data_IF_467106097576
#
_entry.id   IF_467106097576
#
_cell.length_a   1.000
_cell.length_b   1.000
_cell.length_c   1.000
_cell.angle_alpha   90.00
_cell.angle_beta   90.00
_cell.angle_gamma   90.00
#
_symmetry.space_group_name_H-M   'P 1'
#
loop_
_entity.id
_entity.type
_entity.pdbx_description
1 polymer ?
#
# COMPACT_ATOMS: atom_id res chain seq x y z
N UNK A 1 -24.85 -22.97 7.01
CA UNK A 1 -24.98 -23.43 6.11
C UNK A 1 -24.65 -21.45 5.27
N UNK A 2 -23.38 -21.49 5.27
CA UNK A 2 -23.16 -20.18 4.82
C UNK A 2 -23.70 -19.92 2.72
N UNK A 3 -24.37 -18.94 2.72
CA UNK A 3 -24.94 -18.89 0.74
C UNK A 3 -24.11 -18.32 0.58
N UNK A 4 -22.99 -19.39 -0.44
CA UNK A 4 -21.45 -18.56 -1.06
C UNK A 4 -22.63 -18.00 -2.44
N UNK A 5 -22.71 -16.47 -2.18
CA UNK A 5 -23.39 -15.27 -3.20
C UNK A 5 -22.69 -15.49 -4.03
N UNK A 6 -22.73 -16.28 -5.42
CA UNK A 6 -22.43 -16.07 -7.05
C UNK A 6 -22.13 -14.71 -7.10
N UNK A 7 -20.90 -14.05 -7.02
CA UNK A 7 -20.72 -12.91 -7.76
C UNK A 7 -21.31 -13.07 -9.32
N UNK A 8 -22.08 -11.96 -10.02
CA UNK A 8 -22.30 -11.84 -11.29
C UNK A 8 -20.75 -11.77 -12.39
N UNK A 9 -20.58 -12.77 -13.09
CA UNK A 9 -19.60 -12.76 -14.16
C UNK A 9 -19.44 -10.81 -14.39
N UNK A 10 -20.35 -10.63 -14.63
CA UNK A 10 -20.62 -8.95 -15.18
C UNK A 10 -20.26 -8.02 -13.75
N UNK A 11 -20.05 -8.51 -12.67
CA UNK A 11 -19.71 -7.50 -11.71
C UNK A 11 -18.23 -6.85 -11.85
N UNK A 12 -18.64 -5.35 -11.52
CA UNK A 12 -17.13 -4.85 -11.69
C UNK A 12 -16.33 -5.15 -10.73
N UNK A 13 -16.69 -5.47 -9.38
CA UNK A 13 -15.77 -6.04 -8.46
C UNK A 13 -15.23 -7.42 -8.92
N UNK A 14 -15.99 -8.36 -9.85
CA UNK A 14 -15.30 -9.82 -10.01
C UNK A 14 -14.30 -9.13 -11.53
N UNK A 15 -14.11 -8.14 -12.41
CA UNK A 15 -13.61 -7.78 -13.08
C UNK A 15 -12.62 -7.05 -12.75
N UNK A 16 -12.33 -6.01 -11.54
CA UNK A 16 -11.14 -5.88 -11.05
C UNK A 16 -10.23 -6.86 -10.50
N UNK A 17 -10.64 -7.64 -9.28
CA UNK A 17 -10.12 -8.83 -8.69
C UNK A 17 -10.09 -10.04 -9.03
N UNK A 18 -10.48 -9.75 -11.05
CA UNK A 18 -10.18 -11.04 -11.62
C UNK A 18 -8.29 -11.60 -11.46
N UNK A 19 -7.84 -12.24 -11.23
CA UNK A 19 -6.62 -13.35 -10.99
C UNK A 19 -5.95 -12.48 -9.94
N UNK A 20 -6.20 -11.97 -9.21
CA UNK A 20 -5.52 -10.66 -8.18
C UNK A 20 -4.39 -11.46 -7.70
N UNK A 21 -4.55 -12.69 -7.22
CA UNK A 21 -4.14 -13.07 -5.88
C UNK A 21 -2.53 -13.81 -6.64
N UNK A 22 -2.19 -14.02 -8.56
CA UNK A 22 -1.47 -14.30 -8.89
C UNK A 22 -0.59 -13.21 -8.91
N UNK A 23 -1.19 -11.90 -9.30
CA UNK A 23 -0.37 -10.55 -9.44
C UNK A 23 0.61 -10.02 -8.52
N UNK A 24 1.49 -9.37 -8.91
CA UNK A 24 2.26 -8.94 -8.06
C UNK A 24 2.74 -7.43 -8.09
N UNK A 25 2.49 -6.56 -6.92
CA UNK A 25 2.01 -4.99 -6.81
C UNK A 25 3.47 -4.53 -6.22
N UNK A 26 3.46 -2.82 -6.50
CA UNK A 26 4.79 -2.42 -5.93
C UNK A 26 3.85 -1.25 -5.95
N UNK A 27 3.77 -0.05 -4.77
CA UNK A 27 3.44 1.02 -3.90
C UNK A 27 4.44 1.63 -4.26
N UNK A 28 4.27 2.98 -4.00
CA UNK A 28 5.35 3.96 -3.88
C UNK A 28 4.85 4.87 -3.27
N UNK A 29 5.33 5.58 -2.28
CA UNK A 29 4.64 7.17 -1.38
C UNK A 29 5.45 7.77 -1.93
N UNK A 30 5.28 8.88 -2.49
CA UNK A 30 6.04 10.57 -2.24
C UNK A 30 5.14 11.84 -1.42
N UNK A 31 6.16 12.52 -1.72
CA UNK A 31 6.00 13.88 -1.18
C UNK A 31 5.50 14.59 -2.09
N UNK A 32 4.18 15.76 -1.33
CA UNK A 32 3.16 16.66 -2.18
C UNK A 32 3.79 18.02 -2.04
N UNK A 33 4.56 17.71 -0.70
CA UNK A 33 5.59 18.88 -0.01
C UNK A 33 6.52 18.61 0.44
N UNK A 34 7.28 19.99 0.74
CA UNK A 34 8.54 19.76 1.50
C UNK A 34 8.21 20.01 2.90
N UNK A 35 9.36 19.45 4.17
CA UNK A 35 8.87 18.95 5.40
C UNK A 35 10.06 18.09 6.29
N UNK A 36 9.84 17.88 7.39
CA UNK A 36 9.95 16.36 8.18
C UNK A 36 9.16 16.12 7.84
N UNK A 37 9.30 14.55 7.92
CA UNK A 37 8.70 12.86 8.25
C UNK A 37 8.43 12.96 9.47
N UNK A 38 7.27 12.12 10.16
CA UNK A 38 6.81 11.85 11.38
C UNK A 38 6.08 10.65 11.04
N UNK A 39 5.80 9.76 12.08
CA UNK A 39 5.07 8.68 12.07
C UNK A 39 5.47 7.08 11.47
N UNK A 40 6.64 7.43 10.93
CA UNK A 40 7.31 6.29 10.02
C UNK A 40 7.41 4.69 10.99
N UNK A 41 7.07 4.82 12.31
CA UNK A 41 7.16 3.57 12.95
C UNK A 41 5.89 2.89 13.05
N UNK A 42 4.91 3.62 12.98
CA UNK A 42 3.47 3.35 13.30
C UNK A 42 3.69 2.87 11.50
N UNK A 43 3.74 3.78 10.90
CA UNK A 43 3.36 2.90 9.06
C UNK A 43 4.16 1.87 8.86
N UNK A 44 5.24 1.63 9.41
CA UNK A 44 5.90 0.67 9.45
C UNK A 44 5.52 -1.55 10.24
N UNK A 45 4.61 -0.53 11.47
CA UNK A 45 3.70 -1.58 12.38
C UNK A 45 2.77 -1.87 11.73
N UNK A 46 2.01 -0.91 10.84
CA UNK A 46 0.45 -1.03 9.97
C UNK A 46 0.85 -1.83 9.45
N UNK A 47 2.08 -1.65 8.35
CA UNK A 47 2.85 -2.58 7.00
C UNK A 47 2.54 -4.19 7.57
N UNK A 48 3.19 -4.20 8.61
CA UNK A 48 3.41 -5.86 8.35
C UNK A 48 2.13 -6.26 9.03
N UNK A 49 1.27 -5.44 10.18
CA UNK A 49 0.09 -5.87 10.38
C UNK A 49 -1.35 -6.24 9.40
N UNK A 50 -0.85 -5.57 8.33
CA UNK A 50 -1.89 -6.37 6.74
C UNK A 50 -0.95 -6.78 5.93
N UNK A 51 -0.05 -7.65 6.36
CA UNK A 51 0.94 -8.29 5.32
C UNK A 51 1.56 -7.88 4.60
N UNK A 52 1.96 -6.50 4.11
CA UNK A 52 2.74 -5.61 3.26
C UNK A 52 4.26 -5.74 3.40
N UNK A 53 5.03 -6.12 2.50
CA UNK A 53 6.10 -5.97 2.89
C UNK A 53 7.15 -4.40 2.05
N UNK A 54 7.83 -4.30 2.99
CA UNK A 54 8.39 -2.33 2.88
C UNK A 54 9.90 -3.21 2.20
N UNK A 55 10.03 -2.75 1.08
CA UNK A 55 11.32 -2.33 0.45
C UNK A 55 12.47 -1.26 0.48
N UNK A 56 11.90 -0.32 0.90
CA UNK A 56 12.00 0.91 1.38
C UNK A 56 11.80 1.84 1.92
N UNK A 57 11.95 2.70 3.18
CA UNK A 57 11.62 3.40 4.04
C UNK A 57 12.72 4.88 4.32
N UNK A 58 12.18 6.08 4.56
CA UNK A 58 12.96 7.05 5.16
C UNK A 58 12.49 6.74 6.42
N UNK A 59 13.71 7.10 7.43
CA UNK A 59 13.14 7.02 9.13
C UNK A 59 12.46 8.50 9.54
N UNK A 60 12.11 8.66 10.43
CA UNK A 60 11.17 9.85 10.50
C UNK A 60 12.69 10.66 11.29
N UNK A 61 11.96 11.79 11.14
CA UNK A 61 13.24 13.22 11.28
C UNK A 61 13.90 13.59 9.90
N UNK A 62 13.98 12.84 8.65
CA UNK A 62 14.09 13.21 8.08
C UNK A 62 13.76 14.13 7.36
N UNK A 63 14.32 15.39 6.96
CA UNK A 63 13.73 16.11 6.14
C UNK A 63 13.79 16.13 4.46
N UNK A 64 12.61 16.16 3.89
CA UNK A 64 11.91 15.50 2.63
C UNK A 64 11.88 16.81 1.23
N UNK A 65 11.87 16.60 0.81
CA UNK A 65 11.69 17.71 -0.59
C UNK A 65 10.03 16.97 -1.93
N UNK A 66 9.46 17.82 -2.13
CA UNK A 66 8.58 17.22 -2.79
C UNK A 66 8.65 16.65 -3.83
N UNK A 67 8.11 15.51 -4.40
CA UNK A 67 7.93 14.63 -5.56
C UNK A 67 9.23 13.12 -4.49
N UNK A 68 9.79 13.39 -3.72
CA UNK A 68 10.95 12.35 -3.00
C UNK A 68 10.06 11.25 -2.55
N UNK A 69 10.59 10.36 -3.15
CA UNK A 69 10.18 8.51 -2.76
C UNK A 69 10.62 8.77 -1.30
N UNK A 70 9.32 7.97 -0.07
CA UNK A 70 9.92 8.48 1.37
C UNK A 70 9.17 6.75 1.50
N UNK A 71 8.85 5.79 0.55
CA UNK A 71 8.44 4.50 1.00
C UNK A 71 8.11 3.37 -0.15
N UNK A 72 8.49 2.21 -0.45
CA UNK A 72 8.35 1.28 -1.11
C UNK A 72 7.60 0.18 -0.77
N UNK A 73 6.87 -0.06 -1.34
CA UNK A 73 6.11 -1.36 -0.51
C UNK A 73 5.71 -2.61 -1.85
#
# INVERSE_FOLDING_TARGET
MATCTMISPNDVRYLIFKDIINKKFKAIITTEGEGVLAGMERLKKKAEEIGLEISRIIPSGTFVKRGEIIVEL
#
